data_IF_588444469632
#
_entry.id   IF_588444469632
#
_cell.length_a   1.000
_cell.length_b   1.000
_cell.length_c   1.000
_cell.angle_alpha   90.00
_cell.angle_beta   90.00
_cell.angle_gamma   90.00
#
_symmetry.space_group_name_H-M   'P 1'
#
loop_
_entity.id
_entity.type
_entity.pdbx_description
1 polymer ?
#
# COMPACT_ATOMS: atom_id res chain seq x y z
N UNK A 1 -19.05 35.38 3.73
CA UNK A 1 -19.37 33.66 3.13
C UNK A 1 -20.21 33.40 2.04
N UNK A 2 -21.03 34.42 1.90
CA UNK A 2 -21.93 34.25 0.02
C UNK A 2 -20.82 34.84 -0.71
N UNK A 3 -20.09 35.65 -1.01
CA UNK A 3 -19.00 35.81 -1.90
C UNK A 3 -18.31 34.85 -2.19
N UNK A 4 -17.94 33.87 -1.50
CA UNK A 4 -16.97 32.84 -1.58
C UNK A 4 -17.53 32.04 -2.11
N UNK A 5 -18.67 31.88 -2.02
CA UNK A 5 -19.71 30.60 -2.55
C UNK A 5 -19.85 30.75 -4.37
N UNK A 6 -20.18 32.06 -4.34
CA UNK A 6 -20.75 32.83 -5.83
C UNK A 6 -20.02 32.35 -6.66
N UNK A 7 -18.50 33.10 -6.24
CA UNK A 7 -16.73 32.48 -6.72
C UNK A 7 -16.95 31.15 -7.07
N UNK A 8 -17.07 30.60 -5.90
CA UNK A 8 -17.31 28.56 -6.55
C UNK A 8 -17.81 28.61 -7.54
N UNK A 9 -19.13 28.78 -7.66
CA UNK A 9 -20.40 28.87 -8.58
C UNK A 9 -20.29 29.45 -9.73
N UNK A 10 -19.22 31.15 -10.01
CA UNK A 10 -18.82 31.37 -10.87
C UNK A 10 -17.81 30.56 -11.70
N UNK A 11 -16.70 30.25 -11.29
CA UNK A 11 -15.60 29.43 -11.50
C UNK A 11 -15.69 28.06 -12.05
N UNK A 12 -17.09 27.68 -11.57
CA UNK A 12 -16.80 26.03 -11.89
C UNK A 12 -18.45 25.96 -12.61
N UNK A 13 -18.73 27.30 -13.42
CA UNK A 13 -19.91 27.68 -14.31
C UNK A 13 -21.53 26.51 -13.84
N UNK A 14 -21.59 27.01 -12.79
CA UNK A 14 -22.57 26.28 -12.01
C UNK A 14 -23.81 26.64 -12.65
N UNK A 15 -23.93 27.89 -13.07
CA UNK A 15 -24.68 28.78 -13.07
C UNK A 15 -25.12 28.94 -14.75
N UNK A 16 -24.33 28.31 -15.67
CA UNK A 16 -24.36 27.76 -16.93
C UNK A 16 -25.44 26.87 -17.47
N UNK A 17 -26.46 27.62 -18.56
CA UNK A 17 -27.58 26.73 -19.17
C UNK A 17 -27.08 26.11 -19.86
N UNK A 18 -25.92 26.26 -20.67
CA UNK A 18 -25.62 25.13 -21.53
C UNK A 18 -24.76 24.35 -21.38
N UNK A 19 -24.41 23.67 -19.94
CA UNK A 19 -23.61 23.15 -19.72
C UNK A 19 -23.50 21.52 -20.06
N UNK A 20 -22.96 20.87 -21.62
CA UNK A 20 -23.56 19.31 -21.72
C UNK A 20 -22.88 18.13 -20.60
N UNK A 21 -23.67 17.32 -20.99
CA UNK A 21 -23.86 16.48 -19.66
C UNK A 21 -22.20 15.57 -19.99
N UNK A 22 -21.96 14.91 -18.74
CA UNK A 22 -20.41 14.56 -18.38
C UNK A 22 -20.93 13.10 -19.01
N UNK A 23 -19.76 12.35 -19.25
CA UNK A 23 -19.53 11.01 -19.83
C UNK A 23 -19.57 9.91 -18.35
N UNK A 24 -20.31 9.11 -18.54
CA UNK A 24 -19.84 7.99 -17.41
C UNK A 24 -20.20 6.66 -17.90
N UNK A 25 -18.92 5.78 -17.45
CA UNK A 25 -19.07 4.45 -17.20
C UNK A 25 -18.55 3.97 -18.67
N UNK A 26 -17.53 4.84 -19.76
CA UNK A 26 -16.97 4.41 -21.09
C UNK A 26 -16.15 3.63 -20.84
N UNK A 27 -15.29 3.02 -22.20
CA UNK A 27 -14.41 1.79 -22.26
C UNK A 27 -13.03 2.55 -21.00
N UNK A 28 -12.93 4.07 -21.99
CA UNK A 28 -11.62 5.26 -21.29
C UNK A 28 -11.81 5.03 -19.77
N UNK A 29 -12.94 4.96 -19.40
CA UNK A 29 -12.98 5.36 -18.00
C UNK A 29 -12.62 3.97 -17.27
N UNK A 30 -12.68 2.67 -17.97
CA UNK A 30 -12.44 1.61 -17.12
C UNK A 30 -10.75 1.00 -17.29
N UNK A 31 -10.31 1.58 -18.68
CA UNK A 31 -8.95 1.55 -18.83
C UNK A 31 -8.11 2.44 -17.84
N UNK A 32 -8.88 3.64 -17.15
CA UNK A 32 -7.66 4.43 -16.16
C UNK A 32 -8.53 3.80 -15.20
N UNK A 33 -9.19 2.92 -14.53
CA UNK A 33 -9.78 2.25 -13.21
C UNK A 33 -8.75 1.17 -13.11
N UNK A 34 -8.26 0.37 -14.14
CA UNK A 34 -7.61 -0.49 -14.41
C UNK A 34 -5.90 0.04 -14.10
N UNK A 35 -5.41 1.12 -14.48
CA UNK A 35 -4.39 1.33 -15.02
C UNK A 35 -4.12 1.70 -13.17
N UNK A 36 -4.83 2.46 -12.37
CA UNK A 36 -5.00 2.78 -11.16
C UNK A 36 -4.89 1.69 -10.67
N UNK A 37 -5.62 0.39 -10.57
CA UNK A 37 -5.52 -0.47 -9.67
C UNK A 37 -4.26 -1.63 -9.91
N UNK A 38 -3.99 -1.57 -11.00
CA UNK A 38 -2.51 -2.05 -11.91
C UNK A 38 -1.49 -1.81 -11.37
N UNK A 39 -1.70 -0.01 -10.95
CA UNK A 39 -0.57 0.45 -10.36
C UNK A 39 -0.28 0.52 -9.02
N UNK A 40 -1.61 0.22 -8.39
CA UNK A 40 -1.28 0.20 -6.75
C UNK A 40 -1.08 -1.15 -5.91
N UNK A 41 -1.66 -2.35 -6.77
CA UNK A 41 -1.02 -3.39 -6.28
C UNK A 41 0.74 -3.33 -5.95
N UNK A 42 0.85 -3.77 -4.27
CA UNK A 42 2.29 -3.95 -4.01
C UNK A 42 2.69 -5.47 -3.67
N UNK A 43 3.72 -6.20 -4.59
CA UNK A 43 4.18 -7.23 -4.13
C UNK A 43 4.76 -7.06 -2.78
N UNK A 44 4.87 -7.06 -1.84
CA UNK A 44 5.37 -7.61 -0.55
C UNK A 44 6.25 -8.50 -0.25
N UNK A 45 6.06 -9.67 -0.61
CA UNK A 45 7.25 -11.19 -0.93
C UNK A 45 7.04 -11.62 -2.38
N UNK A 46 8.00 -12.46 -2.66
CA UNK A 46 8.03 -13.28 -3.57
C UNK A 46 9.24 -14.01 -3.60
N UNK A 47 9.39 -15.50 -2.97
CA UNK A 47 10.40 -15.96 -2.74
C UNK A 47 10.18 -17.27 -3.65
N UNK A 48 11.53 -17.27 -4.07
CA UNK A 48 11.99 -18.48 -5.48
C UNK A 48 11.40 -17.81 -6.68
N UNK A 49 10.78 -16.42 -6.56
CA UNK A 49 10.48 -15.86 -7.88
C UNK A 49 8.73 -16.65 -8.60
N UNK A 50 8.10 -17.37 -7.31
CA UNK A 50 7.16 -18.12 -7.51
C UNK A 50 5.78 -17.10 -8.35
N UNK A 51 6.19 -15.64 -8.22
CA UNK A 51 5.02 -14.88 -9.27
C UNK A 51 6.20 -13.87 -9.88
N UNK A 52 5.56 -14.28 -11.28
CA UNK A 52 4.05 -14.14 -11.87
C UNK A 52 4.14 -16.34 -12.15
N UNK A 53 2.76 -16.43 -11.55
CA UNK A 53 2.49 -17.66 -12.13
C UNK A 53 2.36 -18.03 -13.82
N UNK A 54 3.24 -18.96 -13.93
CA UNK A 54 3.08 -19.50 -15.46
C UNK A 54 1.98 -20.05 -15.41
N UNK A 55 0.44 -19.84 -16.52
CA UNK A 55 -0.44 -20.17 -16.72
C UNK A 55 -0.38 -21.65 -18.00
N UNK A 56 0.92 -21.21 -18.46
CA UNK A 56 1.19 -22.64 -19.76
C UNK A 56 1.25 -24.11 -18.65
N UNK A 57 2.01 -23.97 -17.45
CA UNK A 57 2.95 -24.98 -16.42
C UNK A 57 1.48 -25.42 -15.05
N UNK A 58 0.32 -24.79 -15.21
CA UNK A 58 -0.74 -24.89 -13.99
C UNK A 58 -1.41 -25.51 -14.73
N UNK A 59 -1.91 -26.77 -13.69
CA UNK A 59 -3.09 -27.26 -14.40
C UNK A 59 -4.44 -27.10 -13.30
N UNK A 60 -3.97 -27.12 -12.09
CA UNK A 60 -4.67 -26.70 -10.92
C UNK A 60 -4.81 -25.87 -10.10
N UNK A 61 -5.76 -25.07 -9.67
CA UNK A 61 -5.07 -23.51 -9.01
C UNK A 61 -6.56 -23.87 -8.10
N UNK A 62 -6.21 -23.52 -6.64
CA UNK A 62 -7.12 -23.14 -5.72
C UNK A 62 -6.92 -21.90 -5.30
N UNK A 63 -8.27 -21.46 -5.36
CA UNK A 63 -8.39 -19.95 -5.00
C UNK A 63 -9.91 -20.20 -3.76
N UNK A 64 -8.71 -19.78 -3.11
CA UNK A 64 -9.47 -19.85 -1.19
C UNK A 64 -9.96 -18.49 -0.66
N UNK A 65 -10.69 -18.36 0.22
CA UNK A 65 -10.99 -17.16 0.89
C UNK A 65 -12.77 -16.28 -0.12
N UNK A 66 -13.03 -15.86 1.25
CA UNK A 66 -13.98 -15.00 0.83
C UNK A 66 -14.25 -13.60 0.08
N UNK A 67 -13.34 -13.11 0.16
CA UNK A 67 -12.73 -11.82 -0.27
C UNK A 67 -12.65 -11.64 -1.69
N UNK A 68 -11.97 -13.29 -2.11
CA UNK A 68 -11.95 -13.66 -3.46
C UNK A 68 -13.75 -13.07 -4.49
N UNK A 69 -14.69 -13.24 -4.08
CA UNK A 69 -16.00 -12.91 -4.57
C UNK A 69 -16.74 -12.13 -4.29
N UNK A 70 -15.86 -10.97 -3.49
CA UNK A 70 -16.58 -9.91 -2.59
C UNK A 70 -16.50 -8.44 -2.99
N UNK A 71 -17.33 -7.95 -3.61
CA UNK A 71 -17.15 -6.44 -4.30
C UNK A 71 -16.97 -5.16 -2.95
N UNK A 72 -15.57 -4.76 -3.26
CA UNK A 72 -15.68 -3.78 -2.38
C UNK A 72 -15.57 -1.92 -2.41
N UNK A 73 -16.24 -2.22 -3.65
CA UNK A 73 -16.90 -0.60 -4.23
C UNK A 73 -18.41 -0.53 -3.37
N UNK A 74 -19.12 -1.04 -2.97
CA UNK A 74 -20.39 -1.09 -1.94
C UNK A 74 -19.76 -1.23 -0.55
N UNK A 75 -20.65 -0.21 0.38
CA UNK A 75 -20.25 -0.89 1.75
C UNK A 75 -18.76 0.76 2.41
N UNK A 76 -19.03 0.98 3.41
CA UNK A 76 -17.94 1.89 4.37
C UNK A 76 -18.47 3.26 3.96
N UNK A 77 -19.82 3.37 4.37
CA UNK A 77 -20.41 4.57 4.63
C UNK A 77 -20.34 5.62 3.93
N UNK A 78 -20.21 6.86 3.66
CA UNK A 78 -20.05 7.97 2.75
C UNK A 78 -19.30 7.74 1.67
N UNK A 79 -18.29 7.02 2.01
CA UNK A 79 -17.66 6.50 0.57
C UNK A 79 -17.60 5.43 -0.15
N UNK A 80 -18.92 4.70 -0.10
CA UNK A 80 -19.59 4.31 -1.15
C UNK A 80 -19.70 4.57 -2.18
N UNK A 81 -19.55 4.02 -2.96
CA UNK A 81 -19.57 4.48 -4.91
C UNK A 81 -20.11 2.81 -5.49
N UNK A 82 -21.54 3.76 -5.95
CA UNK A 82 -22.53 2.38 -6.53
C UNK A 82 -21.93 2.45 -8.05
N UNK A 83 -21.32 1.22 -8.21
CA UNK A 83 -20.26 1.49 -8.98
C UNK A 83 -20.78 0.45 -10.43
N UNK A 84 -21.47 0.80 -11.45
CA UNK A 84 -22.08 0.17 -12.60
C UNK A 84 -21.80 -1.58 -12.45
N UNK A 85 -20.25 -1.23 -12.69
CA UNK A 85 -20.14 -3.34 -12.39
C UNK A 85 -18.30 -3.62 -11.66
N UNK A 86 -18.15 -4.22 -10.82
CA UNK A 86 -17.19 -4.28 -10.35
C UNK A 86 -16.42 -5.79 -11.05
N UNK A 87 -15.57 -6.02 -11.07
CA UNK A 87 -15.22 -7.51 -11.56
C UNK A 87 -14.27 -8.17 -10.23
N UNK A 88 -15.09 -8.84 -9.55
CA UNK A 88 -14.14 -9.44 -8.70
C UNK A 88 -13.06 -10.64 -8.53
N UNK A 89 -12.04 -10.32 -7.69
CA UNK A 89 -10.72 -11.57 -8.14
C UNK A 89 -10.87 -12.57 -8.63
N UNK A 90 -12.25 -13.32 -8.52
CA UNK A 90 -12.10 -14.98 -8.87
C UNK A 90 -12.65 -14.80 -10.36
N UNK A 91 -13.43 -13.99 -11.02
CA UNK A 91 -13.97 -13.29 -12.09
C UNK A 91 -12.91 -12.73 -12.91
N UNK A 92 -12.03 -11.71 -12.16
CA UNK A 92 -10.88 -11.72 -13.17
C UNK A 92 -9.58 -12.71 -13.44
N UNK A 93 -9.41 -13.92 -12.45
CA UNK A 93 -8.86 -14.85 -12.57
C UNK A 93 -9.46 -16.10 -13.26
N UNK A 94 -10.53 -16.27 -13.33
CA UNK A 94 -11.17 -17.06 -14.61
C UNK A 94 -11.13 -16.87 -15.98
N UNK A 95 -11.53 -15.06 -16.37
CA UNK A 95 -11.07 -15.07 -17.45
C UNK A 95 -9.68 -15.26 -18.00
N UNK A 96 -8.57 -14.21 -17.28
CA UNK A 96 -7.53 -14.95 -17.57
C UNK A 96 -6.97 -16.51 -17.83
N UNK A 97 -7.56 -17.51 -16.60
CA UNK A 97 -6.92 -18.83 -16.93
C UNK A 97 -7.44 -19.76 -18.13
N UNK A 98 -9.04 -19.05 -18.71
CA UNK A 98 -9.55 -19.52 -19.22
C UNK A 98 -9.94 -21.10 -19.24
N UNK A 99 -9.98 -21.95 -20.29
CA UNK A 99 -10.47 -23.35 -20.30
C UNK A 99 -8.98 -23.72 -19.72
N UNK A 100 -7.64 -23.28 -19.54
CA UNK A 100 -6.23 -23.87 -19.37
C UNK A 100 -6.16 -24.56 -18.07
N UNK A 101 -6.83 -24.24 -17.13
CA UNK A 101 -6.73 -23.94 -15.56
C UNK A 101 -7.68 -24.94 -15.02
N UNK A 102 -8.12 -25.94 -14.21
CA UNK A 102 -8.83 -26.43 -13.34
C UNK A 102 -8.68 -25.12 -12.15
N UNK A 103 -9.68 -24.41 -11.98
CA UNK A 103 -10.12 -23.14 -10.89
C UNK A 103 -11.34 -24.08 -9.84
N UNK A 104 -10.45 -24.49 -8.39
CA UNK A 104 -11.16 -24.91 -6.99
C UNK A 104 -11.44 -24.05 -6.47
N UNK A 105 -12.22 -23.47 -6.34
CA UNK A 105 -12.93 -21.99 -5.30
C UNK A 105 -13.55 -22.66 -4.23
N UNK A 106 -13.22 -22.48 -2.75
CA UNK A 106 -13.48 -22.21 -1.39
C UNK A 106 -13.24 -21.42 -0.56
N UNK A 107 -14.22 -20.67 0.12
CA UNK A 107 -15.05 -19.48 0.58
C UNK A 107 -13.39 -19.35 1.93
N UNK A 108 -13.38 -20.54 2.61
CA UNK A 108 -12.60 -20.66 3.20
C UNK A 108 -12.37 -19.71 4.53
N UNK A 109 -13.42 -18.78 4.88
CA UNK A 109 -13.29 -18.20 6.31
C UNK A 109 -15.32 -17.76 6.04
N UNK A 110 -15.58 -17.57 7.49
CA UNK A 110 -17.28 -16.98 7.25
C UNK A 110 -16.96 -15.79 7.86
N UNK A 111 -17.29 -14.61 7.22
CA UNK A 111 -17.93 -12.95 7.96
C UNK A 111 -18.88 -13.05 8.76
N UNK A 112 -18.62 -13.55 9.89
CA UNK A 112 -19.13 -13.19 11.16
C UNK A 112 -19.39 -11.81 12.05
N UNK A 113 -20.50 -11.24 12.08
CA UNK A 113 -20.33 -9.73 13.27
C UNK A 113 -20.93 -10.64 14.43
N UNK A 114 -20.64 -9.52 15.68
CA UNK A 114 -21.23 -9.72 16.86
C UNK A 114 -21.27 -8.45 17.06
N UNK A 115 -23.02 -8.26 17.74
CA UNK A 115 -23.10 -6.84 18.21
C UNK A 115 -22.71 -6.60 19.66
N UNK A 116 -22.42 -5.45 19.99
CA UNK A 116 -21.75 -5.19 21.28
C UNK A 116 -23.03 -4.13 21.51
N UNK A 117 -23.72 -4.04 22.54
CA UNK A 117 -24.68 -2.79 23.57
C UNK A 117 -23.50 -1.91 23.69
N UNK A 118 -23.37 -0.80 23.74
CA UNK A 118 -23.00 0.19 23.86
C UNK A 118 -23.64 1.08 24.51
N UNK A 119 -24.54 1.00 25.48
CA UNK A 119 -24.95 2.00 26.33
C UNK A 119 -25.92 3.10 25.65
N UNK A 120 -26.31 3.18 24.89
CA UNK A 120 -27.20 4.06 24.47
C UNK A 120 -26.60 4.84 23.55
N UNK A 121 -25.82 4.38 22.40
CA UNK A 121 -25.24 4.63 20.81
C UNK A 121 -25.54 3.52 20.24
N UNK A 122 -25.51 4.26 18.69
CA UNK A 122 -25.67 2.90 17.62
C UNK A 122 -25.00 1.32 17.95
N UNK A 123 -25.57 0.49 17.52
CA UNK A 123 -24.86 -0.86 17.74
C UNK A 123 -23.78 -0.89 17.02
N UNK A 124 -22.43 -1.43 17.56
CA UNK A 124 -21.22 -1.59 16.83
C UNK A 124 -21.03 -3.23 17.00
N UNK A 125 -20.87 -3.14 15.29
CA UNK A 125 -20.56 -4.61 14.57
C UNK A 125 -19.12 -5.17 14.66
N UNK A 126 -18.86 -6.45 15.45
CA UNK A 126 -17.43 -6.51 15.44
C UNK A 126 -17.23 -8.18 14.69
N UNK A 127 -15.79 -8.29 13.63
CA UNK A 127 -15.69 -9.48 13.51
C UNK A 127 -15.50 -10.57 14.65
N UNK A 128 -16.24 -11.82 14.26
CA UNK A 128 -15.76 -12.79 15.03
C UNK A 128 -14.71 -13.25 14.76
N UNK A 129 -13.63 -13.19 15.49
CA UNK A 129 -12.27 -13.94 15.18
C UNK A 129 -11.90 -15.52 15.20
N UNK A 130 -13.64 -16.46 15.53
CA UNK A 130 -13.20 -17.52 15.59
C UNK A 130 -13.45 -18.17 13.94
N UNK A 131 -12.57 -19.07 13.36
CA UNK A 131 -12.19 -19.68 12.70
C UNK A 131 -14.05 -20.69 12.61
N UNK A 132 -13.92 -20.93 11.09
CA UNK A 132 -15.28 -21.50 10.94
C UNK A 132 -13.62 -23.13 10.28
N UNK A 133 -14.24 -24.14 11.52
CA UNK A 133 -13.16 -25.03 11.03
C UNK A 133 -14.11 -26.23 9.68
N UNK A 134 -15.11 -26.11 9.92
CA UNK A 134 -15.53 -27.06 8.30
C UNK A 134 -14.59 -26.16 6.77
N UNK A 135 -14.82 -24.94 6.83
CA UNK A 135 -14.61 -24.20 5.47
C UNK A 135 -13.04 -24.21 5.50
N UNK A 136 -12.12 -24.18 6.73
CA UNK A 136 -10.74 -24.40 6.70
C UNK A 136 -10.20 -25.93 6.19
N UNK A 137 -11.52 -26.73 6.77
CA UNK A 137 -11.03 -28.52 5.71
C UNK A 137 -11.07 -28.63 4.64
N UNK A 138 -12.18 -28.07 4.12
CA UNK A 138 -12.33 -27.85 2.52
C UNK A 138 -11.01 -27.06 1.74
N UNK A 139 -10.81 -25.92 2.67
CA UNK A 139 -9.47 -25.03 2.23
C UNK A 139 -8.46 -25.50 1.70
N UNK A 140 -8.14 -26.68 2.73
CA UNK A 140 -6.83 -27.60 3.29
C UNK A 140 -7.27 -28.80 1.46
N UNK A 141 -8.30 -29.48 1.98
CA UNK A 141 -8.33 -30.25 0.96
C UNK A 141 -8.14 -29.62 -0.37
N UNK A 142 -9.07 -28.33 -1.04
CA UNK A 142 -8.38 -28.03 -2.04
C UNK A 142 -6.89 -27.95 -2.65
N UNK A 143 -6.43 -27.31 -1.55
CA UNK A 143 -4.72 -26.59 -2.00
C UNK A 143 -4.09 -28.26 -1.93
N UNK A 144 -4.22 -29.00 -1.23
CA UNK A 144 -4.02 -29.82 -1.39
C UNK A 144 -2.94 -30.67 -2.63
N UNK A 145 -4.57 -30.45 -3.41
CA UNK A 145 -4.30 -31.64 -4.83
C UNK A 145 -3.92 -30.21 -5.79
N UNK A 146 -3.56 -29.19 -5.32
CA UNK A 146 -3.30 -27.90 -6.61
C UNK A 146 -1.92 -27.32 -6.59
N UNK A 147 -1.07 -27.64 -7.79
CA UNK A 147 -0.35 -26.88 -8.23
C UNK A 147 0.18 -25.18 -7.46
N UNK A 148 -0.46 -24.69 -7.53
CA UNK A 148 -0.41 -23.57 -6.55
C UNK A 148 -1.62 -22.88 -6.04
N UNK A 149 -1.59 -22.28 -4.50
CA UNK A 149 -3.28 -21.44 -4.31
C UNK A 149 -2.46 -20.03 -3.91
N UNK A 150 -4.05 -19.34 -4.53
CA UNK A 150 -4.10 -18.41 -4.51
C UNK A 150 -5.33 -17.79 -3.49
N UNK A 151 -4.72 -17.59 -2.13
CA UNK A 151 -5.54 -17.50 -0.78
C UNK A 151 -5.32 -15.73 -0.45
N UNK A 152 -6.95 -15.36 -0.86
CA UNK A 152 -7.56 -13.88 -0.61
C UNK A 152 -7.80 -14.28 0.98
N UNK A 153 -7.12 -13.03 1.92
CA UNK A 153 -7.38 -12.93 3.04
C UNK A 153 -7.54 -10.97 3.49
N UNK A 154 -7.51 -10.73 4.45
CA UNK A 154 -7.77 -8.85 4.29
C UNK A 154 -9.06 -8.66 5.24
N UNK A 155 -9.42 -7.49 5.03
CA UNK A 155 -10.59 -6.91 5.49
C UNK A 155 -11.85 -7.17 4.93
N UNK A 156 -12.76 -6.05 5.02
CA UNK A 156 -13.87 -5.80 3.75
C UNK A 156 -14.50 -4.34 4.82
N UNK A 157 -15.11 -3.92 3.71
CA UNK A 157 -15.76 -2.37 4.03
C UNK A 157 -16.62 -2.12 4.92
N UNK A 158 -17.45 -3.35 5.98
CA UNK A 158 -17.82 -3.64 7.20
C UNK A 158 -16.82 -3.63 8.41
N UNK A 159 -15.42 -4.09 7.83
CA UNK A 159 -14.37 -4.22 8.83
C UNK A 159 -13.71 -2.73 9.17
N UNK A 160 -13.79 -2.33 8.16
CA UNK A 160 -13.05 -0.47 8.10
C UNK A 160 -13.79 0.27 7.27
N UNK A 161 -14.28 0.72 8.31
CA UNK A 161 -16.36 1.77 8.49
C UNK A 161 -15.89 3.19 8.64
N UNK A 162 -16.32 3.63 8.13
CA UNK A 162 -16.69 5.65 8.60
C UNK A 162 -17.07 5.65 10.19
N UNK A 163 -16.71 6.54 10.81
CA UNK A 163 -17.29 6.34 12.27
C UNK A 163 -16.91 5.16 13.46
N UNK A 164 -16.02 3.92 12.92
CA UNK A 164 -15.55 3.28 14.42
C UNK A 164 -13.81 2.90 13.26
N UNK A 165 -13.33 3.11 14.41
CA UNK A 165 -12.19 2.37 14.34
C UNK A 165 -11.49 0.79 14.45
N UNK A 166 -11.03 0.26 13.59
CA UNK A 166 -10.89 -0.86 13.88
C UNK A 166 -9.92 -1.18 15.12
N UNK A 167 -9.99 -2.60 16.21
CA UNK A 167 -9.11 -2.40 17.95
C UNK A 167 -7.93 -3.13 17.58
N UNK A 168 -7.76 -3.48 16.64
CA UNK A 168 -6.79 -4.28 16.11
C UNK A 168 -5.89 -4.62 14.97
N UNK A 169 -4.98 -5.08 14.55
CA UNK A 169 -4.44 -5.02 13.37
C UNK A 169 -4.69 -6.48 12.76
N UNK A 170 -5.18 -7.10 13.61
CA UNK A 170 -5.66 -9.04 13.07
C UNK A 170 -6.47 -8.86 12.08
N UNK A 171 -5.96 -10.03 10.73
CA UNK A 171 -6.95 -10.71 10.28
C UNK A 171 -8.19 -10.93 11.02
N UNK A 172 -9.84 -10.43 10.35
CA UNK A 172 -10.60 -11.09 10.83
C UNK A 172 -11.26 -12.46 10.85
N UNK A 173 -12.31 -12.81 11.33
CA UNK A 173 -12.25 -14.49 11.27
C UNK A 173 -12.04 -15.56 10.75
N UNK A 174 -11.06 -15.52 12.07
CA UNK A 174 -10.34 -16.19 11.98
C UNK A 174 -9.10 -16.74 11.04
N UNK A 175 -8.66 -15.98 10.07
CA UNK A 175 -7.99 -16.10 8.54
C UNK A 175 -6.52 -16.84 9.08
N UNK A 176 -6.10 -16.37 9.84
CA UNK A 176 -4.39 -16.34 10.17
C UNK A 176 -3.68 -18.14 10.26
N UNK A 177 -5.61 -18.85 10.97
CA UNK A 177 -5.04 -19.95 11.17
C UNK A 177 -5.52 -20.35 9.85
N UNK A 178 -6.39 -20.13 9.11
CA UNK A 178 -6.59 -20.85 7.39
C UNK A 178 -5.60 -20.70 7.13
N UNK A 179 -4.33 -19.58 7.06
CA UNK A 179 -3.66 -19.00 6.19
C UNK A 179 -2.53 -20.51 6.63
N UNK A 180 -2.12 -20.59 7.98
CA UNK A 180 -1.34 -21.41 8.52
C UNK A 180 -1.78 -23.09 8.08
N UNK A 181 -2.92 -23.65 7.96
CA UNK A 181 -2.90 -24.45 7.40
C UNK A 181 -3.10 -25.17 6.23
N UNK A 182 -3.16 -23.72 5.12
CA UNK A 182 -3.64 -24.30 3.56
C UNK A 182 -1.64 -24.24 3.35
N UNK A 183 -1.05 -23.28 3.62
CA UNK A 183 0.42 -23.19 3.64
C UNK A 183 1.02 -24.16 4.14
N UNK A 184 0.75 -25.14 5.47
CA UNK A 184 1.57 -26.09 5.61
C UNK A 184 0.95 -27.85 4.69
N UNK A 185 0.05 -27.60 3.82
CA UNK A 185 -0.27 -28.54 2.70
C UNK A 185 0.29 -27.93 1.55
N UNK A 186 0.45 -26.92 0.75
CA UNK A 186 1.11 -26.34 -0.19
C UNK A 186 1.86 -25.23 0.23
N UNK A 187 3.02 -25.57 -0.17
CA UNK A 187 4.04 -24.28 -0.19
C UNK A 187 4.05 -23.23 -1.37
N UNK A 188 3.47 -23.66 -2.32
CA UNK A 188 2.65 -22.72 -3.35
C UNK A 188 1.86 -21.83 -3.21
N UNK A 189 1.55 -21.65 -1.94
CA UNK A 189 1.04 -20.11 -1.96
C UNK A 189 1.37 -19.08 -1.73
N UNK A 190 0.34 -18.30 -2.88
CA UNK A 190 0.12 -17.13 -2.66
C UNK A 190 -1.07 -16.11 -1.96
N UNK A 191 -0.60 -14.83 -0.73
CA UNK A 191 -1.51 -14.52 0.05
C UNK A 191 -1.94 -13.02 -0.44
N UNK A 192 -2.90 -13.01 -0.67
CA UNK A 192 -3.38 -11.58 -1.71
C UNK A 192 -4.35 -10.80 -0.59
N UNK A 193 -3.63 -9.70 -0.44
CA UNK A 193 -4.55 -8.94 0.61
C UNK A 193 -5.45 -7.81 0.24
N UNK A 194 -6.19 -7.71 1.22
CA UNK A 194 -7.45 -6.70 0.18
C UNK A 194 -7.94 -6.49 1.40
N UNK A 195 -7.39 -4.84 1.57
CA UNK A 195 -7.60 -4.40 2.93
C UNK A 195 -7.45 -2.63 2.52
N UNK A 196 -8.10 -1.89 3.19
CA UNK A 196 -7.77 -0.27 3.10
C UNK A 196 -6.43 0.29 3.93
N UNK A 197 -6.19 -0.54 5.05
CA UNK A 197 -5.07 -0.23 6.04
C UNK A 197 -4.63 -1.14 6.46
N UNK A 198 -2.95 -0.82 7.15
CA UNK A 198 -2.35 -1.78 7.83
C UNK A 198 -2.91 -2.89 8.32
N UNK A 199 -2.53 -4.47 8.35
CA UNK A 199 -3.01 -5.76 8.89
C UNK A 199 -1.86 -6.34 9.42
N UNK A 200 -2.08 -7.17 10.48
CA UNK A 200 -0.96 -7.91 10.71
C UNK A 200 -1.03 -9.18 9.99
N UNK A 201 0.32 -8.97 9.12
CA UNK A 201 1.05 -10.12 7.75
C UNK A 201 1.84 -11.06 8.75
N UNK A 202 1.94 -11.06 10.03
CA UNK A 202 3.15 -11.96 10.25
C UNK A 202 3.12 -13.44 10.42
N UNK A 203 1.93 -13.87 10.08
CA UNK A 203 1.55 -15.38 9.98
C UNK A 203 1.59 -15.58 8.27
N UNK A 204 1.04 -14.76 7.14
CA UNK A 204 1.34 -14.42 6.34
C UNK A 204 2.42 -14.88 5.74
N UNK A 205 3.62 -13.46 6.21
CA UNK A 205 4.90 -13.58 6.05
C UNK A 205 5.96 -14.96 6.73
N UNK A 206 5.36 -15.26 7.48
CA UNK A 206 5.95 -15.95 8.20
C UNK A 206 6.08 -17.84 7.35
N UNK A 207 4.79 -17.92 6.34
CA UNK A 207 4.18 -19.61 6.15
C UNK A 207 3.76 -19.06 4.56
N UNK A 208 3.86 -18.14 3.83
CA UNK A 208 3.09 -17.77 2.45
C UNK A 208 4.78 -17.57 1.54
N UNK A 209 4.98 -18.14 0.52
CA UNK A 209 5.64 -18.10 -0.53
C UNK A 209 6.04 -16.38 -1.00
N UNK A 210 4.41 -16.06 -1.47
CA UNK A 210 4.62 -14.61 -2.22
C UNK A 210 3.29 -13.57 -1.07
N UNK A 211 3.22 -12.53 -1.07
CA UNK A 211 2.27 -11.53 -0.71
C UNK A 211 1.96 -10.55 -2.12
N UNK A 212 1.10 -10.34 -2.47
CA UNK A 212 0.47 -9.22 -2.72
C UNK A 212 -0.89 -8.67 -2.19
N UNK A 213 -0.38 -7.31 -1.79
CA UNK A 213 -1.72 -6.25 -1.37
C UNK A 213 -2.26 -5.41 -2.77
N UNK A 214 -3.07 -5.72 -2.45
CA UNK A 214 -4.47 -5.19 -3.27
C UNK A 214 -4.95 -3.85 -3.68
N UNK A 215 -5.29 -3.70 -2.21
CA UNK A 215 -5.93 -2.79 -1.50
C UNK A 215 -7.80 -3.07 -1.91
N UNK A 216 -8.66 -2.39 -1.65
CA UNK A 216 -9.79 -2.25 -2.14
C UNK A 216 -9.78 -1.71 -3.60
N UNK A 217 -9.60 -2.61 -4.16
CA UNK A 217 -9.15 -1.91 -5.81
C UNK A 217 -9.83 -1.29 -6.91
N UNK A 218 -11.17 -1.31 -6.60
CA UNK A 218 -12.08 -0.38 -7.71
C UNK A 218 -12.45 -1.74 -8.83
N UNK A 219 -13.46 -0.74 -9.76
CA UNK A 219 -14.49 -1.75 -10.68
C UNK A 219 -13.68 -2.68 -11.61
N UNK A 220 -12.26 -2.40 -11.76
CA UNK A 220 -11.66 -3.11 -12.17
C UNK A 220 -10.26 -3.77 -11.54
N UNK A 221 -10.48 -3.92 -10.41
CA UNK A 221 -9.59 -4.80 -8.88
C UNK A 221 -9.38 -6.16 -9.79
N UNK A 222 -10.06 -7.08 -9.77
CA UNK A 222 -9.59 -8.40 -10.10
C UNK A 222 -9.45 -8.94 -11.54
N UNK A 223 -9.57 -8.03 -12.35
CA UNK A 223 -8.76 -7.67 -13.53
C UNK A 223 -7.15 -7.41 -13.53
N UNK A 224 -6.68 -6.21 -12.60
CA UNK A 224 -5.68 -6.13 -12.65
C UNK A 224 -5.12 -6.72 -11.49
N UNK A 225 -5.62 -7.45 -10.62
CA UNK A 225 -5.44 -8.62 -9.76
C UNK A 225 -4.50 -10.12 -10.71
N UNK A 226 -5.12 -10.13 -11.59
CA UNK A 226 -5.05 -11.37 -12.32
C UNK A 226 -3.48 -11.25 -13.20
N UNK A 227 -3.71 -10.24 -14.01
CA UNK A 227 -2.74 -9.42 -14.72
C UNK A 227 -1.44 -9.89 -14.14
N UNK A 228 -1.49 -9.31 -12.83
CA UNK A 228 -0.13 -8.99 -11.89
C UNK A 228 0.10 -10.56 -11.71
N UNK A 229 -0.92 -11.57 -11.01
CA UNK A 229 -0.20 -12.71 -10.87
C UNK A 229 0.20 -13.08 -11.93
N UNK A 230 -0.86 -13.27 -13.23
CA UNK A 230 -0.33 -14.12 -14.48
C UNK A 230 0.98 -13.35 -15.06
N UNK A 231 1.67 -12.29 -14.96
CA UNK A 231 2.85 -11.52 -15.09
C UNK A 231 2.61 -10.70 -16.38
N UNK A 232 0.96 -10.59 -16.96
CA UNK A 232 0.56 -9.66 -17.99
C UNK A 232 1.39 -8.01 -17.21
N UNK A 233 1.15 -8.19 -15.99
CA UNK A 233 1.48 -6.94 -15.78
C UNK A 233 2.84 -7.19 -14.43
N UNK A 234 4.02 -6.32 -14.42
CA UNK A 234 4.92 -5.93 -13.63
C UNK A 234 4.30 -5.11 -12.12
N UNK A 235 4.27 -5.84 -11.45
CA UNK A 235 3.74 -4.88 -10.14
C UNK A 235 4.67 -3.74 -9.91
N UNK A 236 4.42 -2.88 -9.50
CA UNK A 236 5.07 -1.23 -9.16
C UNK A 236 4.54 -0.60 -8.15
N UNK A 237 3.45 -1.09 -7.63
CA UNK A 237 2.96 -0.48 -5.93
C UNK A 237 3.97 0.06 -5.06
N UNK A 238 3.83 0.83 -4.23
CA UNK A 238 5.16 1.01 -2.68
C UNK A 238 3.86 1.42 -2.10
N UNK A 239 4.05 1.08 -0.84
CA UNK A 239 3.49 1.06 0.35
C UNK A 239 3.50 2.51 0.49
N UNK A 240 2.22 3.29 1.00
CA UNK A 240 2.16 5.21 1.56
C UNK A 240 2.24 4.80 2.63
N UNK A 241 2.25 3.56 3.90
CA UNK A 241 2.30 3.71 5.12
C UNK A 241 3.36 2.41 5.98
N UNK A 242 3.78 2.16 6.89
CA UNK A 242 4.18 1.43 7.77
C UNK A 242 3.69 0.06 8.38
N UNK A 243 3.69 -1.31 7.75
CA UNK A 243 2.88 -2.22 8.48
C UNK A 243 3.76 -2.52 9.90
N UNK A 244 3.52 -2.66 10.43
CA UNK A 244 4.33 -3.01 11.59
C UNK A 244 3.83 -4.40 12.32
N UNK A 245 4.73 -4.66 13.62
CA UNK A 245 4.76 -6.47 13.92
C UNK A 245 3.94 -6.12 14.86
N UNK A 246 3.50 -5.52 15.32
CA UNK A 246 2.45 -5.54 16.51
C UNK A 246 1.73 -3.86 16.81
N UNK A 247 0.75 -3.77 17.11
CA UNK A 247 -0.09 -2.43 17.38
C UNK A 247 1.10 -1.79 17.90
N UNK A 248 1.40 -2.40 18.95
CA UNK A 248 2.46 -1.38 20.28
C UNK A 248 3.72 -1.05 19.77
N UNK A 249 4.18 -1.08 18.37
CA UNK A 249 5.04 -0.65 17.46
C UNK A 249 4.48 0.86 17.30
N UNK A 250 3.43 1.05 16.87
CA UNK A 250 2.58 2.52 16.60
C UNK A 250 2.91 3.72 17.56
N UNK A 251 3.61 5.09 16.93
CA UNK A 251 3.58 5.43 18.34
C UNK A 251 2.43 5.63 19.24
N UNK A 252 1.31 5.64 18.36
CA UNK A 252 0.01 6.29 19.25
C UNK A 252 -0.12 5.31 20.44
N UNK A 253 -0.35 3.87 19.78
CA UNK A 253 -0.37 3.25 20.93
C UNK A 253 1.01 2.92 21.64
N UNK A 254 1.96 2.69 21.63
CA UNK A 254 3.59 2.85 22.14
C UNK A 254 3.38 4.25 23.34
N UNK A 255 2.76 5.27 23.14
CA UNK A 255 2.85 6.17 23.95
C UNK A 255 1.48 6.66 24.89
N UNK A 256 0.66 5.84 24.53
CA UNK A 256 -0.80 5.45 25.05
C UNK A 256 -2.19 7.27 24.71
N UNK A 257 -1.36 7.57 23.64
CA UNK A 257 -2.03 9.08 22.94
C UNK A 257 -3.12 8.35 22.16
N UNK A 258 -3.29 7.24 21.55
CA UNK A 258 -4.89 6.63 21.18
C UNK A 258 -5.41 5.82 21.81
N UNK A 259 -6.81 5.62 21.83
CA UNK A 259 -7.84 6.69 21.67
C UNK A 259 -8.22 8.41 22.04
N UNK A 260 -7.36 8.62 22.96
CA UNK A 260 -7.68 9.72 23.78
C UNK A 260 -8.25 9.50 25.11
N UNK A 261 -8.61 10.46 26.13
CA UNK A 261 -9.35 10.57 27.34
C UNK A 261 -10.33 11.34 27.52
N UNK A 262 -11.28 11.64 28.42
CA UNK A 262 -12.38 12.67 28.03
C UNK A 262 -12.97 13.47 27.01
N UNK A 263 -12.86 12.84 25.88
CA UNK A 263 -13.27 13.54 24.43
C UNK A 263 -11.45 14.55 23.60
N UNK A 264 -10.46 14.19 24.59
CA UNK A 264 -9.44 14.63 24.38
C UNK A 264 -8.37 13.93 23.37
N UNK A 265 -7.74 14.16 23.07
CA UNK A 265 -6.09 13.09 22.18
C UNK A 265 -5.16 14.53 21.63
N UNK A 266 -4.09 13.86 22.90
CA UNK A 266 -2.58 14.36 22.77
C UNK A 266 -2.19 13.71 21.88
N UNK A 267 -1.39 14.45 20.95
CA UNK A 267 -0.61 13.68 19.79
C UNK A 267 0.93 13.81 20.19
N UNK A 268 1.29 12.89 21.07
CA UNK A 268 2.50 12.62 22.05
C UNK A 268 3.65 12.64 21.10
N UNK A 269 3.36 12.16 19.96
CA UNK A 269 4.61 11.28 18.97
C UNK A 269 5.24 12.58 18.51
N UNK A 270 4.42 14.07 18.62
CA UNK A 270 4.72 14.96 17.30
C UNK A 270 4.87 14.49 16.01
N UNK A 271 6.10 15.09 15.35
CA UNK A 271 6.40 14.90 14.50
C UNK A 271 6.70 13.44 13.87
N UNK A 272 6.87 12.35 14.92
CA UNK A 272 7.36 10.85 14.67
C UNK A 272 6.37 10.20 14.39
N UNK A 273 5.70 10.34 13.00
CA UNK A 273 4.37 9.67 12.78
C UNK A 273 4.50 8.60 11.72
N UNK A 274 4.38 7.62 11.64
CA UNK A 274 4.74 6.27 10.58
C UNK A 274 6.19 5.89 10.73
N UNK A 275 6.76 5.93 9.46
CA UNK A 275 8.18 5.61 9.42
C UNK A 275 9.01 6.62 10.41
N UNK A 276 8.63 7.79 10.14
CA UNK A 276 9.65 8.68 11.34
C UNK A 276 9.33 8.20 12.67
N UNK A 277 8.38 8.12 13.02
CA UNK A 277 9.15 6.84 14.65
C UNK A 277 9.78 5.91 13.73
N UNK A 278 9.52 4.70 13.39
CA UNK A 278 10.12 4.06 13.49
C UNK A 278 11.58 3.54 13.20
N UNK A 279 11.40 4.50 11.93
CA UNK A 279 13.30 4.97 11.88
C UNK A 279 13.65 5.47 13.11
N UNK A 280 13.62 6.59 13.77
CA UNK A 280 14.30 7.12 14.76
C UNK A 280 14.27 6.67 16.12
N UNK A 281 13.17 5.68 16.45
CA UNK A 281 13.10 4.68 17.27
C UNK A 281 13.87 3.29 17.31
N UNK A 282 14.35 3.21 15.86
CA UNK A 282 15.18 1.71 15.51
C UNK A 282 14.48 0.78 15.68
N UNK A 283 12.67 0.58 15.33
CA UNK A 283 11.72 -0.42 15.51
C UNK A 283 11.71 -0.77 14.27
N UNK A 284 11.79 -2.16 14.16
CA UNK A 284 11.78 -2.93 13.07
C UNK A 284 10.65 -3.10 12.43
N UNK A 285 9.77 -2.51 11.37
CA UNK A 285 8.68 -3.08 10.79
C UNK A 285 8.51 -4.39 10.24
N UNK A 286 7.22 -5.28 10.21
CA UNK A 286 7.08 -5.97 9.22
C UNK A 286 7.54 -5.63 7.44
N UNK A 287 6.76 -4.60 7.19
CA UNK A 287 7.06 -4.32 5.79
C UNK A 287 6.75 -2.38 6.11
N UNK A 288 8.49 -1.76 5.64
CA UNK A 288 8.49 -0.40 5.79
C UNK A 288 7.41 0.61 4.64
N UNK A 289 7.57 1.69 4.96
CA UNK A 289 7.35 2.69 4.21
C UNK A 289 8.03 2.70 2.88
N UNK A 290 7.44 2.63 1.63
CA UNK A 290 7.71 2.92 0.54
C UNK A 290 8.08 1.50 -0.16
N UNK A 291 7.73 -0.04 0.59
CA UNK A 291 8.47 -1.03 0.39
C UNK A 291 7.72 -1.48 -0.92
N UNK A 292 7.91 -2.18 -1.53
CA UNK A 292 7.35 -3.03 -2.83
C UNK A 292 8.24 -3.64 -3.91
N UNK A 293 8.31 -4.52 -3.88
CA UNK A 293 9.03 -5.64 -5.09
C UNK A 293 8.42 -5.59 -6.55
N UNK A 294 9.22 -6.00 -7.33
CA UNK A 294 8.90 -6.25 -8.64
C UNK A 294 9.29 -7.33 -9.68
N UNK A 295 9.00 -7.65 -10.24
CA UNK A 295 9.30 -9.28 -10.95
C UNK A 295 10.57 -8.93 -11.87
N UNK A 296 11.28 -7.70 -11.95
CA UNK A 296 12.25 -7.40 -12.47
C UNK A 296 13.35 -6.60 -11.23
N UNK A 297 14.77 -6.47 -11.40
CA UNK A 297 15.52 -5.87 -10.69
C UNK A 297 16.05 -4.24 -10.83
N UNK A 298 16.19 -3.53 -10.22
CA UNK A 298 16.91 -2.21 -10.42
C UNK A 298 18.24 -2.06 -9.45
N UNK A 299 19.06 -1.64 -10.19
CA UNK A 299 20.31 -0.87 -9.97
C UNK A 299 20.47 0.56 -9.81
N UNK A 300 21.01 1.29 -8.95
CA UNK A 300 21.53 2.58 -9.09
C UNK A 300 22.69 3.21 -8.69
N UNK A 301 22.99 4.32 -9.71
CA UNK A 301 24.12 4.35 -9.99
C UNK A 301 24.63 5.47 -8.67
N UNK A 302 25.71 6.20 -8.79
CA UNK A 302 26.26 7.24 -7.90
C UNK A 302 25.48 8.44 -8.26
N UNK A 303 24.96 9.26 -6.93
CA UNK A 303 24.11 10.53 -7.30
C UNK A 303 24.88 11.32 -7.29
N UNK A 304 24.35 12.61 -8.94
CA UNK A 304 25.24 13.95 -8.53
C UNK A 304 23.81 15.12 -8.12
N UNK A 305 25.12 16.13 -7.72
CA UNK A 305 24.66 17.20 -7.12
C UNK A 305 24.94 18.57 -8.29
N UNK A 306 24.33 19.69 -8.39
CA UNK A 306 25.01 20.95 -9.07
C UNK A 306 25.54 21.89 -8.49
N UNK A 307 25.87 21.34 -7.44
CA UNK A 307 27.09 22.10 -6.41
C UNK A 307 27.08 21.46 -4.62
N UNK A 308 28.01 21.71 -3.52
CA UNK A 308 28.35 21.33 -2.51
C UNK A 308 27.63 22.01 -1.42
N UNK A 309 27.79 23.18 -1.66
CA UNK A 309 27.05 24.47 -0.88
C UNK A 309 25.69 25.37 -1.38
N UNK A 310 24.59 25.12 -0.36
CA UNK A 310 23.56 26.06 -0.88
C UNK A 310 23.42 26.96 0.40
N UNK A 311 22.28 28.30 -0.48
CA UNK A 311 21.69 28.95 0.76
C UNK A 311 20.15 28.86 0.43
N UNK A 312 19.20 29.18 1.61
CA UNK A 312 18.03 29.29 1.82
C UNK A 312 17.52 29.98 0.21
N UNK A 313 16.43 29.68 -0.09
CA UNK A 313 15.84 30.36 -2.02
C UNK A 313 16.44 29.53 -2.92
N UNK A 314 17.80 28.63 -2.39
CA UNK A 314 18.17 28.00 -3.90
C UNK A 314 17.50 26.57 -4.31
N UNK A 315 17.78 25.74 -5.06
CA UNK A 315 17.85 24.25 -5.68
C UNK A 315 18.47 23.96 -5.52
N UNK A 316 18.71 22.42 -5.00
CA UNK A 316 19.25 21.25 -5.40
C UNK A 316 18.86 20.50 -6.74
N UNK A 317 20.11 20.83 -7.66
CA UNK A 317 19.55 19.54 -8.92
C UNK A 317 19.92 18.49 -8.71
N UNK A 318 19.27 17.72 -8.63
CA UNK A 318 19.67 15.90 -8.09
C UNK A 318 19.74 15.44 -9.59
N UNK A 319 20.50 14.79 -9.91
CA UNK A 319 20.49 13.29 -10.94
C UNK A 319 21.00 11.92 -10.60
N UNK A 320 20.06 10.40 -10.82
CA UNK A 320 20.56 9.54 -10.59
C UNK A 320 20.38 8.78 -11.96
N UNK A 321 21.23 7.75 -12.12
CA UNK A 321 20.56 6.73 -13.34
C UNK A 321 20.23 5.44 -12.47
N UNK A 322 19.13 5.00 -13.13
CA UNK A 322 18.66 3.80 -12.86
C UNK A 322 18.51 2.95 -14.03
N UNK A 323 18.92 1.64 -13.47
CA UNK A 323 18.82 0.21 -14.96
C UNK A 323 18.47 -0.65 -14.48
N UNK A 324 17.73 -1.21 -15.41
CA UNK A 324 16.54 -2.55 -15.18
C UNK A 324 17.70 -3.69 -15.61
N UNK A 325 18.02 -4.63 -14.58
CA UNK A 325 18.92 -5.86 -14.68
C UNK A 325 18.17 -6.87 -14.75
N UNK A 326 16.84 -6.49 -15.17
CA UNK A 326 16.31 -8.04 -15.52
C UNK A 326 16.29 -8.38 -17.06
N UNK A 327 15.19 -9.21 -17.16
CA UNK A 327 14.94 -9.34 -18.64
C UNK A 327 13.01 -9.18 -19.04
N UNK A 328 12.24 -8.24 -18.13
CA UNK A 328 10.91 -8.20 -17.74
C UNK A 328 11.07 -6.43 -17.66
N UNK A 329 10.41 -5.38 -18.68
CA UNK A 329 10.17 -4.32 -18.50
C UNK A 329 9.52 -4.02 -16.84
N UNK A 330 9.26 -2.90 -16.33
CA UNK A 330 9.52 -2.58 -15.09
C UNK A 330 8.97 -0.84 -14.92
N UNK A 331 8.28 -0.61 -13.76
CA UNK A 331 8.58 0.63 -13.93
C UNK A 331 9.24 0.76 -11.74
N UNK A 332 10.12 1.49 -11.69
CA UNK A 332 10.77 2.18 -10.02
C UNK A 332 10.35 3.04 -10.16
N UNK A 333 10.31 2.99 -8.42
CA UNK A 333 9.62 4.54 -8.04
C UNK A 333 10.86 4.92 -6.88
N UNK A 334 12.10 5.92 -7.40
CA UNK A 334 13.30 6.02 -7.12
C UNK A 334 12.34 7.18 -5.45
N UNK A 335 12.41 6.68 -4.77
CA UNK A 335 12.38 8.28 -3.50
C UNK A 335 13.62 8.52 -2.77
N UNK A 336 13.75 9.90 -2.48
CA UNK A 336 14.49 10.71 -1.90
C UNK A 336 14.45 11.10 -0.71
N UNK A 337 15.48 10.71 0.11
CA UNK A 337 15.10 10.60 1.43
C UNK A 337 15.99 11.99 2.09
N UNK A 338 15.70 12.68 2.92
CA UNK A 338 17.11 14.00 3.54
C UNK A 338 16.78 13.61 5.20
N UNK A 339 18.07 13.48 5.47
CA UNK A 339 18.83 13.37 7.16
C UNK A 339 19.52 14.78 7.21
N UNK A 340 18.62 15.52 8.26
CA UNK A 340 19.96 16.54 8.82
C UNK A 340 20.71 16.06 9.70
N UNK A 341 22.37 16.03 9.32
CA UNK A 341 23.13 15.71 10.47
C UNK A 341 23.36 16.80 11.33
N UNK A 342 23.27 16.03 12.74
CA UNK A 342 23.39 16.90 13.97
C UNK A 342 22.83 18.14 14.09
N UNK A 343 21.32 17.82 13.82
CA UNK A 343 20.27 19.06 14.52
C UNK A 343 20.26 19.65 15.61
N UNK A 344 19.84 20.70 16.10
CA UNK A 344 19.77 21.18 17.50
C UNK A 344 18.63 20.83 18.29
N UNK A 345 17.82 20.41 17.01
CA UNK A 345 16.00 20.09 17.13
C UNK A 345 15.74 18.83 17.10
N UNK A 346 14.78 18.33 17.57
CA UNK A 346 14.10 16.73 16.96
C UNK A 346 14.15 16.78 16.13
N UNK A 347 14.66 15.82 15.13
CA UNK A 347 14.02 15.49 13.78
C UNK A 347 13.71 14.06 13.78
N UNK A 348 12.74 14.25 12.52
CA UNK A 348 12.92 12.43 11.90
C UNK A 348 14.20 12.06 11.75
N UNK A 349 14.55 10.89 11.71
CA UNK A 349 15.70 10.25 10.92
C UNK A 349 15.74 10.71 9.87
N UNK A 350 14.73 10.38 8.70
CA UNK A 350 14.24 11.17 7.46
C UNK A 350 13.48 10.89 7.37
N UNK A 351 13.23 12.10 6.17
CA UNK A 351 11.81 12.39 5.77
C UNK A 351 11.89 12.65 3.95
N UNK A 352 11.16 11.61 3.61
CA UNK A 352 10.46 12.08 2.07
C UNK A 352 10.69 13.16 1.62
N UNK A 353 11.36 13.54 0.62
CA UNK A 353 11.25 15.41 0.17
C UNK A 353 10.54 14.77 -1.67
N UNK A 354 11.18 13.91 -2.29
CA UNK A 354 10.61 14.00 -3.61
C UNK A 354 10.89 12.72 -4.03
N UNK A 355 9.66 11.88 -4.78
CA UNK A 355 9.79 10.81 -5.46
C UNK A 355 9.56 10.62 -6.89
N UNK A 356 9.96 9.81 -7.86
CA UNK A 356 9.11 10.06 -9.08
C UNK A 356 9.51 8.08 -9.39
N UNK A 357 8.36 8.19 -10.02
CA UNK A 357 8.36 6.82 -10.75
C UNK A 357 8.53 7.14 -12.34
N UNK A 358 9.53 6.06 -13.05
CA UNK A 358 9.72 5.71 -14.24
C UNK A 358 9.83 4.34 -14.39
N UNK A 359 9.53 3.78 -15.75
CA UNK A 359 8.86 2.68 -16.72
C UNK A 359 10.53 2.44 -17.08
N UNK A 360 11.30 1.42 -17.41
CA UNK A 360 12.76 1.19 -17.52
C UNK A 360 12.73 -0.16 -18.52
N UNK A 361 13.15 -0.07 -19.54
CA UNK A 361 12.47 -1.45 -20.42
C UNK A 361 14.22 -2.26 -19.95
N UNK A 362 14.32 -3.47 -20.23
CA UNK A 362 15.05 -4.34 -20.01
C UNK A 362 16.66 -4.01 -20.38
N UNK A 363 17.74 -4.12 -19.27
CA UNK A 363 19.19 -3.85 -19.90
C UNK A 363 18.95 -2.12 -19.79
N UNK A 364 17.61 -1.82 -20.46
CA UNK A 364 18.33 0.50 -20.62
C UNK A 364 18.44 1.00 -19.12
N UNK A 365 19.32 1.70 -19.02
CA UNK A 365 19.86 2.58 -18.59
C UNK A 365 19.14 3.97 -18.64
N UNK A 366 18.34 4.36 -17.16
CA UNK A 366 17.45 6.12 -17.52
C UNK A 366 17.92 6.82 -16.62
N UNK A 367 18.33 7.80 -16.66
CA UNK A 367 18.63 9.33 -15.82
C UNK A 367 17.44 9.76 -15.08
N UNK A 368 17.34 9.82 -14.23
CA UNK A 368 15.81 10.65 -13.13
C UNK A 368 16.47 12.00 -12.64
N UNK A 369 16.05 12.93 -12.68
CA UNK A 369 16.11 13.97 -12.11
C UNK A 369 15.31 14.82 -11.34
N UNK A 370 16.11 15.03 -10.20
CA UNK A 370 14.98 15.67 -9.07
C UNK A 370 15.48 17.14 -8.75
N UNK A 371 14.70 18.37 -8.23
CA UNK A 371 14.91 19.86 -7.78
C UNK A 371 14.08 19.77 -6.61
N UNK A 372 15.36 19.75 -5.89
CA UNK A 372 14.83 20.18 -4.27
C UNK A 372 14.78 21.58 -3.83
N UNK A 373 13.98 22.23 -3.15
CA UNK A 373 14.20 23.57 -2.54
C UNK A 373 14.79 22.90 -1.15
N UNK A 374 15.84 24.09 -1.15
CA UNK A 374 16.60 24.49 0.04
C UNK A 374 15.15 24.88 1.55
N UNK A 375 14.35 25.61 1.10
CA UNK A 375 13.17 26.10 1.94
C UNK A 375 12.38 24.57 2.11
N UNK A 376 12.18 23.10 1.41
CA UNK A 376 11.69 22.29 1.58
C UNK A 376 12.71 21.33 2.69
N UNK A 377 13.58 21.71 3.49
CA UNK A 377 14.51 21.39 4.55
C UNK A 377 14.33 21.82 5.82
N UNK A 378 12.94 23.02 5.76
CA UNK A 378 12.90 23.16 6.89
C UNK A 378 11.94 22.77 7.94
N UNK A 379 11.74 22.97 9.26
CA UNK A 379 11.65 22.60 10.36
C UNK A 379 10.47 23.92 10.68
N UNK A 380 9.41 23.59 11.51
CA UNK A 380 9.00 24.84 12.46
C UNK A 380 9.34 25.42 13.25
N UNK A 381 9.42 26.24 13.94
CA UNK A 381 9.99 26.68 14.97
C UNK A 381 8.87 27.51 15.67
N UNK A 382 8.52 26.74 16.47
CA UNK A 382 7.28 27.35 17.49
C UNK A 382 7.57 28.85 18.14
N UNK A 383 8.99 28.96 18.62
CA UNK A 383 9.62 29.73 19.28
C UNK A 383 9.35 31.18 18.28
N UNK A 384 9.40 31.07 17.04
CA UNK A 384 9.47 32.09 16.36
C UNK A 384 8.33 31.82 15.30
N UNK A 385 7.47 31.06 15.72
CA UNK A 385 6.12 31.03 14.62
C UNK A 385 6.33 30.70 13.04
N UNK A 386 7.37 30.38 12.57
CA UNK A 386 7.99 30.05 11.13
C UNK A 386 8.64 28.86 10.80
N UNK A 387 9.10 28.73 9.75
CA UNK A 387 9.34 27.76 8.98
C UNK A 387 11.08 28.64 8.99
N UNK A 388 11.86 27.52 9.63
CA UNK A 388 13.25 27.91 9.91
C UNK A 388 14.36 26.57 8.88
N UNK A 389 15.34 26.97 7.73
CA UNK A 389 15.85 25.94 7.58
C UNK A 389 17.27 26.26 8.66
N UNK A 390 18.10 25.00 8.95
CA UNK A 390 19.14 25.47 10.06
C UNK A 390 20.43 24.60 8.94
N UNK A 391 21.25 25.81 9.37
CA UNK A 391 22.74 25.30 8.51
C UNK A 391 23.35 24.06 8.93
N UNK A 392 24.29 23.95 8.04
CA UNK A 392 25.51 23.10 8.26
C UNK A 392 25.05 21.51 6.92
N UNK A 393 25.08 20.33 7.69
CA UNK A 393 25.25 19.30 7.16
C UNK A 393 24.08 18.46 6.50
N UNK A 394 23.98 17.83 5.33
CA UNK A 394 22.28 17.26 5.32
C UNK A 394 23.12 16.00 4.08
N UNK A 395 22.51 14.82 4.70
CA UNK A 395 22.43 13.76 3.71
C UNK A 395 21.28 13.80 3.15
N UNK A 396 21.08 13.67 1.69
CA UNK A 396 20.23 12.92 0.53
C UNK A 396 20.72 11.20 0.18
N UNK A 397 19.34 11.13 0.67
CA UNK A 397 19.44 9.34 0.46
C UNK A 397 18.28 9.24 -0.71
N UNK A 398 19.09 8.32 -1.75
CA UNK A 398 18.19 7.63 -3.03
C UNK A 398 18.03 6.36 -2.83
N UNK A 399 16.80 6.02 -2.67
CA UNK A 399 16.29 4.56 -2.02
C UNK A 399 15.48 3.87 -3.26
N UNK A 400 14.99 2.34 -3.01
CA UNK A 400 13.74 2.01 -3.57
C UNK A 400 13.02 2.13 -2.41
N UNK A 401 13.14 2.32 -1.29
CA UNK A 401 11.75 1.69 0.12
C UNK A 401 13.12 2.56 1.41
N UNK A 402 12.17 2.96 2.17
CA UNK A 402 12.37 3.30 3.41
C UNK A 402 13.36 3.02 3.78
N UNK A 403 14.28 1.44 3.65
CA UNK A 403 15.22 0.54 4.40
C UNK A 403 15.93 0.50 3.45
N UNK A 404 15.18 -0.05 2.03
CA UNK A 404 16.61 -0.28 0.89
C UNK A 404 17.04 1.44 0.27
N UNK A 405 17.91 1.99 1.42
CA UNK A 405 19.10 3.08 0.63
C UNK A 405 20.54 2.65 -0.41
N UNK A 406 20.08 3.03 -1.44
CA UNK A 406 21.23 2.57 -2.54
C UNK A 406 21.95 3.51 -2.72
N UNK A 407 21.88 4.61 -2.43
CA UNK A 407 22.63 5.94 -3.12
C UNK A 407 22.98 6.65 -1.94
N UNK A 408 23.60 7.41 -1.49
CA UNK A 408 24.27 8.99 -0.69
C UNK A 408 24.83 9.86 -1.14
N UNK A 409 24.28 11.57 -1.11
CA UNK A 409 25.00 12.06 -1.53
C UNK A 409 24.81 13.39 -0.41
N UNK A 410 26.03 14.43 -0.14
CA UNK A 410 25.67 15.09 0.91
C UNK A 410 25.52 16.94 0.27
N UNK A 411 25.09 17.12 0.70
CA UNK A 411 24.99 19.14 0.76
C UNK A 411 25.42 19.93 2.21
N UNK A 412 25.66 21.04 2.17
CA UNK A 412 26.33 21.64 3.21
C UNK A 412 24.75 23.19 2.57
N UNK A 413 24.06 23.27 3.73
CA UNK A 413 23.73 24.60 4.07
C UNK A 413 23.93 25.59 4.98
N UNK A 414 24.15 26.80 4.21
CA UNK A 414 24.91 28.10 4.89
C UNK A 414 23.53 29.41 5.28
#
# INVERSE_FOLDING_TARGET
>A
MVERILRINYNCSLSDTGRVAGKVNTPEISDIAFDVASESIVLLKNENYLLPLNITKLKRLAVIGANDVQRQSEGGFTADVKARYEVSPLEGIRKKAGDKIEIDFQQGYREKFFSVDTGGRWPQWYPDPEPDSILIKEAVAAAKNADAVLLFAGTNRNVESEGVDRRTLDLPFGQDKLIRAVCAVNPKTIVVVVAGSACNLNIADSSASAILYSWFNGSEGGNAIADVIFGSVNPSGKLPFTIPVKLEDVAAHALNAYPGKNDEVEYKEGILVGYRWFDTKQIKPRFCFGHGLSYTQFSYSDPRRNKKVFSEGELVRLRISVTNEGIIPGKETVQVYVHKNNSGVLRAQKELKVFRKIAVQPGEKKTVLFNLSIDDLAYFDNGLNRWVVEPGEYSILFASSSEDIRAVTVIEVK
#
